data_IF_144901710051
#
_entry.id   IF_144901710051
#
_cell.length_a   1.000
_cell.length_b   1.000
_cell.length_c   1.000
_cell.angle_alpha   90.00
_cell.angle_beta   90.00
_cell.angle_gamma   90.00
#
_symmetry.space_group_name_H-M   'P 1'
#
loop_
_entity.id
_entity.type
_entity.pdbx_description
1 polymer ?
#
# COMPACT_ATOMS: atom_id res chain seq x y z
N UNK A 1 -4.02 -0.79 17.77
CA UNK A 1 -3.87 -0.82 16.61
C UNK A 1 -2.87 0.22 15.99
N UNK A 2 -3.96 1.75 16.43
CA UNK A 2 -2.63 2.98 15.66
C UNK A 2 -1.62 2.63 16.23
N UNK A 3 -1.52 2.98 17.56
CA UNK A 3 0.04 2.93 18.41
C UNK A 3 1.00 2.23 17.70
N UNK A 4 0.39 0.73 17.83
CA UNK A 4 1.57 0.15 16.92
C UNK A 4 1.77 0.15 15.67
N UNK A 5 0.92 1.17 14.85
CA UNK A 5 0.89 1.26 13.46
C UNK A 5 1.82 2.65 13.49
N UNK A 6 2.04 3.44 14.79
CA UNK A 6 2.34 4.97 14.77
C UNK A 6 4.05 4.12 15.36
N UNK A 7 4.24 3.78 16.10
CA UNK A 7 5.71 2.82 16.44
C UNK A 7 6.45 2.10 15.01
N UNK A 8 5.47 1.46 13.77
CA UNK A 8 6.09 0.69 13.01
C UNK A 8 6.73 2.15 11.61
N UNK A 9 5.45 2.82 11.54
CA UNK A 9 6.06 3.68 10.29
C UNK A 9 6.72 4.95 11.10
N UNK A 10 6.98 5.48 12.46
CA UNK A 10 8.34 6.36 12.88
C UNK A 10 9.54 5.55 12.21
N UNK A 11 9.62 4.66 12.03
CA UNK A 11 11.25 4.09 11.67
C UNK A 11 11.33 4.36 10.05
N UNK A 12 10.11 4.69 8.97
CA UNK A 12 9.92 4.78 7.69
C UNK A 12 9.80 6.56 7.81
N UNK A 13 9.37 7.05 8.16
CA UNK A 13 8.78 8.32 7.61
C UNK A 13 9.00 9.58 8.42
N UNK A 14 8.95 10.51 8.12
CA UNK A 14 8.68 11.84 8.92
C UNK A 14 7.81 11.55 10.59
N UNK A 15 8.92 11.72 10.98
CA UNK A 15 7.64 11.51 12.79
C UNK A 15 6.95 12.99 13.23
N UNK A 16 6.93 14.13 12.52
CA UNK A 16 5.90 15.09 12.74
C UNK A 16 5.17 14.70 11.61
N UNK A 17 4.45 14.39 10.10
CA UNK A 17 3.71 14.25 9.37
C UNK A 17 3.06 12.95 10.45
N UNK A 18 3.59 11.99 11.22
CA UNK A 18 3.23 11.07 11.20
C UNK A 18 2.21 10.91 12.73
N UNK A 19 2.85 11.96 13.40
CA UNK A 19 2.03 12.59 14.88
C UNK A 19 0.59 12.88 14.40
N UNK A 20 0.35 14.26 13.32
CA UNK A 20 -0.82 14.30 12.24
C UNK A 20 -1.75 13.10 11.72
N UNK A 21 -0.93 12.67 11.16
CA UNK A 21 -1.72 11.15 10.43
C UNK A 21 -2.21 10.49 12.00
N UNK A 22 -1.68 9.97 12.56
CA UNK A 22 -2.37 9.55 14.17
C UNK A 22 -3.00 9.89 14.52
N UNK A 23 -3.14 11.40 15.01
CA UNK A 23 -4.27 12.33 15.92
C UNK A 23 -5.96 12.26 15.11
N UNK A 24 -5.21 12.29 13.41
CA UNK A 24 -6.72 12.00 12.95
C UNK A 24 -7.18 10.63 12.52
N UNK A 25 -6.44 9.68 13.13
CA UNK A 25 -6.79 8.33 12.98
C UNK A 25 -7.02 7.53 11.22
N UNK A 26 -5.70 8.09 10.85
CA UNK A 26 -5.55 7.79 9.24
C UNK A 26 -4.86 6.98 9.06
N UNK A 27 -3.91 6.23 10.03
CA UNK A 27 -3.04 4.94 9.73
C UNK A 27 -3.34 3.91 10.22
N UNK A 28 -4.60 3.59 10.66
CA UNK A 28 -5.26 2.22 10.39
C UNK A 28 -5.95 2.27 8.97
N UNK A 29 -7.11 3.21 8.69
CA UNK A 29 -7.91 3.21 7.61
C UNK A 29 -6.55 2.78 6.21
N UNK A 30 -5.81 4.30 6.18
CA UNK A 30 -4.68 3.78 5.23
C UNK A 30 -3.80 2.63 4.92
N UNK A 31 -3.96 1.89 5.93
CA UNK A 31 -2.89 0.18 6.14
C UNK A 31 -3.88 -0.60 5.54
N UNK A 32 -4.94 -0.84 6.18
CA UNK A 32 -5.98 -1.60 5.80
C UNK A 32 -6.41 -0.80 3.99
N UNK A 33 -6.31 0.23 3.44
CA UNK A 33 -6.74 0.29 2.51
C UNK A 33 -5.50 -0.37 1.31
N UNK A 34 -4.63 -0.62 1.83
CA UNK A 34 -3.09 -1.45 1.19
C UNK A 34 -3.32 -2.37 1.11
N UNK A 35 -3.64 -3.62 2.37
CA UNK A 35 -3.96 -4.37 2.08
C UNK A 35 -5.15 -5.13 1.58
N UNK A 36 -5.58 -4.05 1.33
CA UNK A 36 -7.44 -4.28 0.47
C UNK A 36 -6.85 -4.61 -1.38
N UNK A 37 -6.10 -2.94 -1.48
CA UNK A 37 -6.03 -2.69 -2.88
C UNK A 37 -4.67 -4.10 -3.34
N UNK A 38 -4.07 -4.35 -2.48
CA UNK A 38 -3.26 -6.06 -2.49
C UNK A 38 -4.10 -6.95 -2.54
N UNK A 39 -4.31 -7.52 -1.96
CA UNK A 39 -5.51 -8.45 -2.27
C UNK A 39 -6.09 -8.73 -3.12
N UNK A 40 -7.27 -7.33 -3.43
CA UNK A 40 -7.83 -7.44 -5.24
C UNK A 40 -7.06 -7.55 -5.79
N UNK A 41 -5.40 -7.19 -6.34
CA UNK A 41 -4.76 -6.98 -7.66
C UNK A 41 -4.25 -8.68 -7.57
N UNK A 42 -3.66 -8.97 -6.32
CA UNK A 42 -3.55 -10.67 -5.99
C UNK A 42 -4.52 -11.26 -6.54
N UNK A 43 -5.71 -11.12 -6.44
CA UNK A 43 -6.70 -12.11 -6.48
C UNK A 43 -7.01 -12.10 -8.11
N UNK A 44 -7.12 -10.71 -8.41
CA UNK A 44 -6.95 -10.83 -10.27
C UNK A 44 -6.59 -10.96 -10.78
N UNK A 45 -5.01 -11.37 -10.46
CA UNK A 45 -3.96 -11.94 -11.11
C UNK A 45 -3.56 -13.70 -11.21
N UNK A 46 -4.04 -14.07 -9.95
CA UNK A 46 -3.92 -15.31 -9.39
C UNK A 46 -5.42 -16.33 -9.88
N UNK A 47 -6.38 -15.65 -9.63
CA UNK A 47 -7.59 -16.50 -9.66
C UNK A 47 -8.64 -16.05 -10.85
N UNK A 48 -8.62 -14.30 -11.03
CA UNK A 48 -8.70 -14.01 -12.10
C UNK A 48 -8.74 -14.16 -13.96
N UNK A 49 -7.61 -14.51 -14.07
CA UNK A 49 -7.52 -14.47 -15.60
C UNK A 49 -7.69 -16.07 -15.99
N UNK A 50 -9.20 -15.43 -16.84
CA UNK A 50 -9.45 -15.55 -17.84
C UNK A 50 -8.62 -16.90 -18.77
N UNK A 51 -8.47 -17.78 -18.84
CA UNK A 51 -7.73 -19.01 -19.19
C UNK A 51 -7.07 -18.46 -20.08
N UNK A 52 -5.75 -17.94 -19.82
CA UNK A 52 -4.32 -17.63 -21.01
C UNK A 52 -3.09 -17.58 -20.34
N UNK A 53 -2.24 -18.58 -20.62
CA UNK A 53 -1.21 -18.96 -20.08
C UNK A 53 0.20 -17.68 -19.82
N UNK A 54 -0.14 -16.50 -20.54
CA UNK A 54 0.77 -15.73 -20.86
C UNK A 54 0.42 -14.80 -19.51
N UNK A 55 -0.27 -14.78 -18.49
CA UNK A 55 -0.70 -14.02 -17.10
C UNK A 55 0.48 -14.61 -16.04
N UNK A 56 0.79 -15.47 -16.28
CA UNK A 56 1.80 -16.45 -15.07
C UNK A 56 3.26 -15.79 -15.28
N UNK A 57 3.31 -14.88 -16.43
CA UNK A 57 4.80 -14.32 -15.95
C UNK A 57 5.06 -13.41 -14.96
N UNK A 58 6.39 -13.17 -14.96
CA UNK A 58 7.08 -12.42 -14.33
C UNK A 58 7.67 -11.09 -14.29
N UNK A 59 6.75 -10.60 -15.66
CA UNK A 59 6.90 -9.36 -16.18
C UNK A 59 4.98 -8.70 -15.89
N UNK A 60 3.93 -9.65 -16.06
CA UNK A 60 2.76 -9.42 -15.73
C UNK A 60 2.72 -9.44 -14.33
N UNK A 61 3.64 -9.68 -13.66
CA UNK A 61 3.54 -9.83 -11.71
C UNK A 61 4.23 -8.82 -11.47
N UNK A 62 5.05 -8.43 -11.85
CA UNK A 62 5.63 -7.37 -11.72
C UNK A 62 4.96 -5.89 -11.99
N UNK A 63 4.18 -5.95 -13.04
CA UNK A 63 3.27 -4.75 -13.55
C UNK A 63 2.12 -4.61 -12.62
N UNK A 64 1.77 -6.02 -12.30
CA UNK A 64 0.61 -5.86 -11.01
C UNK A 64 1.23 -5.42 -9.70
N UNK A 65 2.22 -5.88 -9.56
CA UNK A 65 2.47 -5.09 -8.12
C UNK A 65 3.05 -3.50 -8.70
N UNK A 66 3.66 -3.31 -9.84
CA UNK A 66 3.92 -1.59 -10.05
C UNK A 66 2.08 -0.90 -9.66
N UNK A 67 1.25 -1.61 -10.58
CA UNK A 67 -0.27 -1.13 -10.75
C UNK A 67 -0.56 -0.97 -8.75
N UNK A 68 -0.56 -2.12 -8.26
CA UNK A 68 -0.73 -1.98 -6.85
C UNK A 68 -0.34 -0.96 -5.86
N UNK A 69 1.02 -1.01 -5.79
CA UNK A 69 1.92 0.20 -5.63
C UNK A 69 1.32 1.71 -5.88
N UNK A 70 1.51 2.01 -7.16
CA UNK A 70 0.59 2.98 -7.63
C UNK A 70 -0.67 3.66 -7.46
N UNK A 71 -1.45 2.75 -7.49
CA UNK A 71 -2.46 3.39 -6.98
C UNK A 71 -2.67 3.46 -5.37
N UNK A 72 -2.17 3.00 -4.60
CA UNK A 72 -2.12 3.44 -3.14
C UNK A 72 -1.37 4.89 -3.34
N UNK A 73 0.20 5.27 -3.70
CA UNK A 73 0.46 6.50 -3.65
C UNK A 73 -0.68 7.40 -4.34
N UNK A 74 -1.26 6.81 -5.35
CA UNK A 74 -1.80 8.27 -6.00
C UNK A 74 -3.33 8.40 -4.53
N UNK A 75 -3.50 7.42 -4.15
CA UNK A 75 -4.70 7.00 -2.86
C UNK A 75 -4.25 8.27 -1.52
N UNK A 76 -3.27 7.34 -1.32
CA UNK A 76 -2.43 8.24 -0.11
C UNK A 76 -2.27 10.06 -0.48
N UNK A 77 -1.31 10.20 -1.64
CA UNK A 77 -1.21 11.58 -1.72
C UNK A 77 -2.50 12.07 -1.93
N UNK A 78 -3.75 11.73 -2.58
CA UNK A 78 -4.84 12.48 -2.32
C UNK A 78 -5.58 12.55 -1.49
N UNK A 79 -5.48 11.39 -0.54
CA UNK A 79 -6.07 11.58 1.15
C UNK A 79 -5.31 12.74 2.08
N UNK A 80 -3.74 12.83 2.04
CA UNK A 80 -3.34 14.15 2.61
C UNK A 80 -3.18 15.33 2.01
N UNK A 81 -3.57 15.57 0.87
CA UNK A 81 -4.11 16.45 -0.02
C UNK A 81 -5.21 16.93 0.59
N UNK A 82 -6.58 15.95 0.64
CA UNK A 82 -7.63 16.49 1.05
C UNK A 82 -7.68 16.92 2.63
N UNK A 83 -7.22 16.40 3.32
CA UNK A 83 -7.06 16.69 4.84
C UNK A 83 -5.96 17.90 5.14
N UNK A 84 -5.24 18.26 3.89
CA UNK A 84 -4.37 19.65 4.19
C UNK A 84 -5.53 21.05 3.86
N UNK A 85 -6.72 20.58 2.84
CA UNK A 85 -7.18 21.44 2.55
C UNK A 85 -8.61 21.45 3.08
N UNK A 86 -8.60 20.82 4.43
CA UNK A 86 -9.63 21.00 5.18
C UNK A 86 -9.34 21.65 6.34
N UNK A 87 -10.38 22.72 6.98
CA UNK A 87 -9.42 23.24 8.26
C UNK A 87 -9.81 22.05 9.02
N UNK A 88 -8.69 21.93 10.11
CA UNK A 88 -8.49 20.25 11.15
C UNK A 88 -9.02 21.13 12.28
N UNK A 89 -10.05 21.12 13.05
CA UNK A 89 -10.23 21.78 14.47
C UNK A 89 -9.68 20.67 14.78
N UNK A 90 -8.33 22.46 15.40
CA UNK A 90 -7.46 22.44 16.25
C UNK A 90 -7.93 21.48 17.63
N UNK A 91 -7.54 21.10 18.09
CA UNK A 91 -7.88 20.64 19.63
C UNK A 91 -6.91 21.90 20.56
N UNK A 92 -7.83 22.32 21.78
CA UNK A 92 -7.24 23.01 22.57
C UNK A 92 -5.94 22.40 23.24
N UNK A 93 -6.28 21.00 23.42
CA UNK A 93 -5.49 20.40 24.10
C UNK A 93 -3.78 20.27 23.61
N UNK A 94 -3.67 20.01 21.62
CA UNK A 94 -2.58 19.99 21.10
C UNK A 94 -2.73 21.40 19.98
N UNK A 95 -1.86 22.27 20.20
CA UNK A 95 -2.12 23.39 19.50
C UNK A 95 -0.77 23.00 18.26
N UNK A 96 -0.54 22.17 17.90
CA UNK A 96 0.24 21.73 17.04
C UNK A 96 -0.54 20.88 15.63
N UNK A 97 -1.76 20.07 16.22
CA UNK A 97 -2.71 19.62 15.28
C UNK A 97 -2.79 19.85 13.63
N UNK A 98 -2.30 19.56 12.84
CA UNK A 98 -2.39 20.06 11.65
C UNK A 98 -1.58 21.12 10.85
N UNK A 99 -0.65 21.43 11.41
CA UNK A 99 0.56 22.33 11.58
C UNK A 99 1.32 21.49 10.49
N UNK A 100 1.49 20.42 10.26
CA UNK A 100 2.15 19.82 8.79
C UNK A 100 1.78 19.03 8.12
N UNK A 101 0.36 19.00 7.66
CA UNK A 101 -0.33 18.96 6.14
C UNK A 101 -0.34 20.30 5.82
N UNK A 102 0.07 21.43 6.59
CA UNK A 102 0.33 22.30 5.73
C UNK A 102 1.80 22.84 5.25
N UNK A 103 3.22 22.00 5.85
CA UNK A 103 4.29 21.85 5.36
C UNK A 103 4.56 21.60 3.69
N UNK A 104 2.96 21.43 3.37
CA UNK A 104 3.23 21.52 1.70
C UNK A 104 3.67 19.73 0.81
N UNK A 105 3.61 19.95 -0.19
CA UNK A 105 3.79 18.73 -1.14
C UNK A 105 4.83 17.34 -1.01
N UNK A 106 6.17 18.07 -0.31
CA UNK A 106 7.02 16.81 -0.33
C UNK A 106 7.08 16.19 0.23
N UNK A 107 6.33 16.31 1.82
CA UNK A 107 6.24 14.87 2.86
C UNK A 107 4.79 14.21 2.43
N UNK A 108 4.23 14.94 1.70
CA UNK A 108 3.13 14.18 1.62
C UNK A 108 4.09 13.06 0.38
N UNK A 109 4.48 13.74 -0.41
CA UNK A 109 5.41 12.33 -1.67
C UNK A 109 6.10 11.31 -0.91
N UNK A 110 6.78 11.84 0.24
CA UNK A 110 7.95 10.76 0.46
C UNK A 110 6.75 9.67 1.76
N UNK A 111 5.91 10.65 2.55
CA UNK A 111 4.66 9.34 2.92
C UNK A 111 4.11 8.39 1.81
N UNK A 112 3.44 8.78 1.21
CA UNK A 112 2.84 8.48 -0.62
C UNK A 112 3.93 7.36 -0.74
N UNK A 113 5.44 7.77 -0.92
CA UNK A 113 6.50 6.71 -1.60
C UNK A 113 6.46 5.27 -0.20
N UNK A 114 6.14 6.34 1.19
CA UNK A 114 6.66 4.69 1.77
C UNK A 114 5.16 3.56 1.75
N UNK A 115 4.05 4.33 1.71
CA UNK A 115 2.88 3.51 1.73
C UNK A 115 2.92 2.42 -0.07
N UNK A 116 3.42 3.18 -0.88
CA UNK A 116 3.96 2.37 -1.85
C UNK A 116 4.83 1.35 -2.14
N UNK A 117 5.57 1.41 -0.66
CA UNK A 117 6.68 0.12 -0.75
C UNK A 117 6.24 -0.62 0.23
N UNK A 118 5.52 -0.37 1.22
CA UNK A 118 4.66 -0.74 2.42
C UNK A 118 3.54 -1.52 1.24
N UNK A 119 2.89 -2.07 0.33
CA UNK A 119 1.98 -2.09 -0.25
C UNK A 119 2.82 -2.78 -1.36
N UNK A 120 3.91 -2.91 -1.65
CA UNK A 120 4.78 -3.65 -2.62
C UNK A 120 4.93 -5.32 -1.79
N UNK A 121 5.27 -4.49 -0.55
CA UNK A 121 5.89 -6.05 0.31
C UNK A 121 4.35 -6.53 0.44
N UNK A 122 3.47 -6.31 0.88
CA UNK A 122 2.21 -6.71 1.29
C UNK A 122 2.00 -7.72 0.30
N UNK A 123 1.68 -6.64 -1.26
CA UNK A 123 1.41 -7.15 -2.25
C UNK A 123 2.17 -9.08 -2.39
N UNK A 124 3.40 -9.03 -2.05
CA UNK A 124 4.26 -10.13 -2.49
C UNK A 124 3.85 -11.18 -1.69
N UNK A 125 4.07 -10.69 0.01
CA UNK A 125 3.25 -11.80 1.22
C UNK A 125 2.00 -12.28 0.51
N UNK A 126 1.09 -11.80 0.13
CA UNK A 126 0.05 -12.06 -0.21
C UNK A 126 -0.27 -13.05 -1.48
N UNK A 127 1.07 -12.78 -2.56
CA UNK A 127 0.78 -13.18 -3.66
C UNK A 127 1.40 -14.24 -3.66
N UNK A 128 2.62 -14.36 -2.60
CA UNK A 128 3.68 -15.95 -2.04
C UNK A 128 2.22 -17.12 -1.81
N UNK A 129 1.35 -16.36 -0.75
CA UNK A 129 0.34 -17.28 -0.45
C UNK A 129 -0.58 -17.53 -1.77
N UNK A 130 -0.93 -16.49 -2.20
CA UNK A 130 -2.22 -17.35 -2.99
C UNK A 130 -1.83 -17.99 -4.35
N UNK A 131 -0.03 -17.88 -4.76
CA UNK A 131 0.63 -19.43 -5.65
C UNK A 131 0.05 -20.16 -5.26
N UNK A 132 0.13 -20.92 -3.72
CA UNK A 132 0.09 -22.15 -3.67
C UNK A 132 -1.80 -22.35 -3.70
N UNK A 133 -2.09 -21.46 -3.82
CA UNK A 133 -4.03 -22.08 -4.13
C UNK A 133 -4.28 -22.03 -5.55
N UNK A 134 -3.60 -21.10 -6.62
CA UNK A 134 -4.04 -21.20 -7.92
C UNK A 134 -3.88 -22.04 -8.48
N UNK A 135 -4.44 -23.09 -9.38
CA UNK A 135 -4.63 -23.75 -10.33
C UNK A 135 -3.61 -23.31 -11.35
N UNK A 136 -3.32 -22.29 -12.16
CA UNK A 136 -2.61 -21.90 -13.28
C UNK A 136 -1.12 -22.24 -12.57
N UNK A 137 -0.85 -21.95 -11.54
CA UNK A 137 0.87 -21.80 -11.14
C UNK A 137 0.93 -23.70 -11.15
N UNK A 138 0.05 -24.10 -10.67
CA UNK A 138 0.16 -26.05 -10.83
C UNK A 138 0.27 -26.48 -11.79
N UNK A 139 -0.36 -25.81 -13.12
CA UNK A 139 -0.19 -26.01 -14.85
C UNK A 139 1.34 -26.39 -15.52
N UNK A 140 2.21 -25.19 -14.83
CA UNK A 140 3.06 -25.05 -15.14
C UNK A 140 4.23 -26.70 -15.20
N UNK A 141 4.24 -27.38 -15.76
CA UNK A 141 5.30 -28.61 -15.61
C UNK A 141 6.48 -27.70 -15.04
N UNK A 142 6.71 -27.56 -13.86
CA UNK A 142 8.31 -27.65 -13.94
C UNK A 142 9.34 -28.10 -14.41
N UNK A 143 10.24 -27.21 -15.27
CA UNK A 143 11.45 -26.94 -15.72
C UNK A 143 12.45 -28.39 -14.94
N UNK A 144 11.36 -29.19 -15.87
CA UNK A 144 12.65 -30.71 -16.13
C UNK A 144 13.10 -30.50 -17.47
N UNK A 145 14.63 -30.31 -17.42
CA UNK A 145 15.06 -30.50 -19.10
C UNK A 145 14.82 -31.96 -19.14
N UNK A 146 13.78 -32.70 -20.48
CA UNK A 146 13.68 -33.67 -21.00
C UNK A 146 15.28 -33.95 -21.65
N UNK A 147 16.25 -34.33 -21.41
CA UNK A 147 17.00 -34.77 -22.42
C UNK A 147 16.39 -36.40 -23.10
#
# INVERSE_FOLDING_TARGET
MEESLYNFYNLFVNGALLEDLYQEELLSPLTWTAIGIAFVVAFAFYIWPFNKVSFSGMGSWLLMMGVSALVLFVITLVTCYQKANQEIPRDEADPDQGNLFDQGVSIFLSYSFTMALLTVVIFFIISMLMKNFSKNAKHRPMLWPSK
#
